data_IF_553476657558
#
_entry.id   IF_553476657558
#
_cell.length_a   1.000
_cell.length_b   1.000
_cell.length_c   1.000
_cell.angle_alpha   90.00
_cell.angle_beta   90.00
_cell.angle_gamma   90.00
#
_symmetry.space_group_name_H-M   'P 1'
#
loop_
_entity.id
_entity.type
_entity.pdbx_description
1 polymer ?
#
# COMPACT_ATOMS: atom_id res chain seq x y z
N UNK A 1 14.35 8.80 -4.44
CA UNK A 1 13.48 9.41 -4.46
C UNK A 1 12.80 9.85 -3.08
N UNK A 2 11.92 9.16 -2.69
CA UNK A 2 11.87 8.71 -1.34
C UNK A 2 12.87 9.18 0.07
N UNK A 3 13.48 9.07 -0.11
CA UNK A 3 15.37 8.61 0.85
C UNK A 3 15.69 10.08 0.35
N UNK A 4 16.03 10.17 -0.28
CA UNK A 4 16.50 11.63 -0.91
C UNK A 4 15.72 12.97 -0.49
N UNK A 5 14.24 13.01 -0.13
CA UNK A 5 13.46 13.68 0.53
C UNK A 5 13.52 13.75 1.64
N UNK A 6 13.75 12.31 2.64
CA UNK A 6 13.73 12.25 3.89
C UNK A 6 15.47 12.82 3.96
N UNK A 7 16.38 12.31 3.20
CA UNK A 7 17.59 12.78 3.45
C UNK A 7 17.77 14.23 3.50
N UNK A 8 16.55 15.05 3.49
CA UNK A 8 16.66 16.80 3.60
C UNK A 8 17.02 17.45 2.25
N UNK A 9 16.57 16.68 0.82
CA UNK A 9 16.47 17.17 -0.23
C UNK A 9 15.12 18.01 -0.72
N UNK A 10 15.03 18.88 -1.10
CA UNK A 10 13.77 19.57 -1.45
C UNK A 10 13.23 19.14 -2.91
N UNK A 11 11.88 18.97 -2.60
CA UNK A 11 11.34 18.24 -3.68
C UNK A 11 11.50 19.27 -5.26
N UNK A 12 11.56 20.69 -5.02
CA UNK A 12 12.13 21.11 -6.40
C UNK A 12 13.45 21.07 -6.60
N UNK A 13 14.78 21.25 -5.79
CA UNK A 13 15.89 20.21 -6.62
C UNK A 13 15.80 19.04 -6.72
N UNK A 14 15.03 17.94 -6.36
CA UNK A 14 14.35 16.60 -6.59
C UNK A 14 14.08 16.57 -8.29
N UNK A 15 13.17 17.76 -8.45
CA UNK A 15 12.38 17.97 -9.42
C UNK A 15 13.10 18.23 -11.05
N UNK A 16 14.04 18.96 -10.93
CA UNK A 16 15.37 19.74 -11.40
C UNK A 16 16.31 18.62 -11.72
N UNK A 17 16.83 18.11 -10.79
CA UNK A 17 18.24 17.42 -11.27
C UNK A 17 17.45 15.81 -11.71
N UNK A 18 16.03 15.20 -11.43
CA UNK A 18 15.91 13.65 -12.17
C UNK A 18 14.91 13.76 -13.34
N UNK A 19 14.02 15.34 -13.20
CA UNK A 19 13.20 16.27 -14.56
C UNK A 19 11.93 15.16 -14.13
N UNK A 20 11.49 14.76 -12.70
CA UNK A 20 10.19 14.40 -12.49
C UNK A 20 9.42 15.59 -11.82
N UNK A 21 8.01 15.58 -12.65
CA UNK A 21 7.05 16.49 -11.50
C UNK A 21 6.90 16.67 -9.97
N UNK A 22 7.09 17.87 -9.47
CA UNK A 22 6.95 17.72 -8.04
C UNK A 22 5.54 17.07 -7.46
N UNK A 23 4.73 17.27 -8.13
CA UNK A 23 3.89 16.24 -7.90
C UNK A 23 3.48 14.75 -8.19
N UNK A 24 4.61 14.50 -8.63
CA UNK A 24 4.76 12.83 -8.72
C UNK A 24 6.13 12.42 -7.56
N UNK A 25 6.71 13.34 -7.07
CA UNK A 25 7.85 13.46 -5.86
C UNK A 25 6.84 13.42 -4.64
N UNK A 26 5.37 14.30 -4.26
CA UNK A 26 4.61 14.65 -3.21
C UNK A 26 4.05 13.04 -3.65
N UNK A 27 3.58 12.63 -4.42
CA UNK A 27 2.58 11.53 -4.57
C UNK A 27 3.43 9.89 -4.05
N UNK A 28 4.73 10.08 -4.42
CA UNK A 28 5.90 9.11 -4.18
C UNK A 28 5.78 9.36 -2.38
N UNK A 29 6.39 10.73 -1.96
CA UNK A 29 6.55 10.58 -0.51
C UNK A 29 5.17 10.03 0.13
N UNK A 30 4.25 10.75 -0.12
CA UNK A 30 2.98 10.31 0.74
C UNK A 30 2.32 8.18 0.77
N UNK A 31 2.99 7.66 -1.05
CA UNK A 31 2.63 6.39 -0.76
C UNK A 31 3.67 5.21 -0.19
N UNK A 32 4.71 5.92 -0.06
CA UNK A 32 5.96 5.24 0.34
C UNK A 32 6.59 5.77 1.60
N UNK A 33 6.41 7.09 2.26
CA UNK A 33 6.61 6.94 3.75
C UNK A 33 6.22 5.68 4.48
N UNK A 34 7.35 4.95 5.11
CA UNK A 34 6.04 3.75 6.03
C UNK A 34 5.63 4.64 7.16
N UNK A 35 4.32 3.99 7.68
CA UNK A 35 3.25 4.15 8.87
C UNK A 35 4.10 3.23 9.77
N UNK A 36 4.45 3.39 11.01
CA UNK A 36 4.37 2.28 12.77
C UNK A 36 6.03 2.55 12.38
N UNK A 37 6.34 1.91 13.72
CA UNK A 37 7.81 2.08 14.17
C UNK A 37 8.55 0.50 14.08
N UNK A 38 9.61 0.21 13.63
CA UNK A 38 10.99 -0.92 13.93
C UNK A 38 9.79 -2.06 12.77
N UNK A 39 9.88 -3.29 12.88
CA UNK A 39 9.62 -4.39 12.06
C UNK A 39 8.37 -4.14 11.79
N UNK A 40 7.26 -3.33 12.34
CA UNK A 40 5.82 -3.51 11.73
C UNK A 40 5.15 -1.77 11.07
N UNK A 41 6.73 -1.40 10.65
CA UNK A 41 6.37 -0.47 10.09
C UNK A 41 6.32 -0.73 7.95
N UNK A 42 5.00 0.13 8.10
CA UNK A 42 4.34 -0.23 6.12
C UNK A 42 4.06 0.77 5.56
N UNK A 43 4.00 0.42 4.49
CA UNK A 43 3.84 1.64 3.33
C UNK A 43 2.22 1.78 3.53
N UNK A 44 1.92 2.88 3.11
CA UNK A 44 0.21 2.77 2.72
C UNK A 44 0.11 2.35 1.36
N UNK A 45 0.61 2.44 0.84
CA UNK A 45 0.73 1.11 -0.77
C UNK A 45 0.69 0.08 -0.20
N UNK A 46 1.38 -0.52 0.58
CA UNK A 46 1.05 -2.45 1.27
C UNK A 46 0.39 -2.41 2.10
N UNK A 47 -0.11 -1.24 2.64
CA UNK A 47 -1.50 -1.78 3.47
C UNK A 47 -2.66 -1.91 2.95
N UNK A 48 -2.98 -0.92 1.72
CA UNK A 48 -4.03 -1.03 0.98
C UNK A 48 -4.11 -2.30 -0.32
N UNK A 49 -2.73 -2.45 -0.39
CA UNK A 49 -2.77 -3.96 -1.23
C UNK A 49 -3.46 -5.33 -0.24
N UNK A 50 -3.05 -5.25 1.26
CA UNK A 50 -3.07 -6.18 2.21
C UNK A 50 -4.69 -5.92 2.49
N UNK A 51 -4.95 -4.97 2.79
CA UNK A 51 -6.69 -4.80 2.70
C UNK A 51 -7.50 -5.50 1.27
N UNK A 52 -6.92 -5.36 0.41
CA UNK A 52 -7.75 -5.81 -0.69
C UNK A 52 -7.85 -7.18 -0.99
N UNK A 53 -6.42 -7.80 -0.35
CA UNK A 53 -6.65 -9.35 -0.64
C UNK A 53 -7.66 -9.83 0.56
N UNK A 54 -7.45 -8.94 1.76
CA UNK A 54 -8.32 -9.44 2.75
C UNK A 54 -9.82 -9.61 2.61
N UNK A 55 -10.44 -8.58 1.52
CA UNK A 55 -11.31 -8.34 1.54
C UNK A 55 -11.84 -9.45 0.62
N UNK A 56 -10.86 -9.85 -0.60
CA UNK A 56 -10.85 -11.27 -1.35
C UNK A 56 -10.90 -12.40 -0.98
N UNK A 57 -10.31 -12.48 0.04
CA UNK A 57 -10.27 -13.53 0.93
C UNK A 57 -11.87 -14.05 1.71
N UNK A 58 -12.23 -12.81 2.62
CA UNK A 58 -13.41 -13.25 3.47
C UNK A 58 -14.39 -13.35 2.32
N UNK A 59 -14.12 -12.59 1.17
CA UNK A 59 -15.64 -13.81 -0.01
C UNK A 59 -15.47 -15.19 -0.28
N UNK A 60 -14.19 -15.16 -0.73
CA UNK A 60 -13.85 -16.77 -0.82
C UNK A 60 -14.90 -17.46 0.17
N UNK A 61 -14.02 -17.12 1.39
CA UNK A 61 -14.51 -18.17 3.03
C UNK A 61 -16.19 -17.88 3.28
N UNK A 62 -16.86 -17.09 2.44
CA UNK A 62 -17.89 -17.11 2.42
C UNK A 62 -18.89 -17.55 1.52
N UNK A 63 -17.92 -17.87 0.20
CA UNK A 63 -18.98 -18.77 -0.93
C UNK A 63 -18.56 -20.10 -0.14
N UNK A 64 -17.07 -20.53 0.12
CA UNK A 64 -16.87 -21.89 0.76
C UNK A 64 -17.96 -22.25 1.95
N UNK A 65 -18.23 -21.54 2.55
CA UNK A 65 -19.20 -21.78 3.70
C UNK A 65 -20.62 -21.89 3.23
N UNK A 66 -21.08 -21.12 2.65
CA UNK A 66 -22.17 -21.92 1.60
C UNK A 66 -22.50 -22.95 1.08
N UNK A 67 -21.01 -22.99 0.33
CA UNK A 67 -21.29 -24.67 -0.39
C UNK A 67 -21.12 -25.34 0.41
N UNK A 68 -20.37 -25.54 1.55
CA UNK A 68 -20.22 -26.59 2.51
C UNK A 68 -21.97 -26.83 3.53
N UNK A 69 -22.62 -26.04 3.95
CA UNK A 69 -23.96 -26.02 3.77
C UNK A 69 -24.95 -26.57 2.87
N UNK A 70 -24.99 -26.31 1.95
CA UNK A 70 -25.72 -26.94 0.82
C UNK A 70 -25.45 -28.45 0.65
N UNK A 71 -23.81 -28.87 0.65
CA UNK A 71 -23.21 -30.49 0.75
C UNK A 71 -23.93 -31.25 1.70
N UNK A 72 -23.85 -30.28 3.29
CA UNK A 72 -24.16 -31.01 4.69
C UNK A 72 -25.95 -31.21 4.70
N UNK A 73 -26.15 -30.85 3.84
CA UNK A 73 -28.02 -30.46 3.64
C UNK A 73 -28.47 -31.98 2.73
N UNK A 74 -28.06 -32.38 2.01
CA UNK A 74 -27.67 -33.56 0.68
C UNK A 74 -27.13 -34.91 1.32
#
# INVERSE_FOLDING_TARGET
MVDLYHSGNSVKELSGEYGVSEVTIYKWVKEFTPIGLGEESMTPKELAAIQKENLWLKQEVEILKKAMAIFAKK
#
